data_IF_508040757656
#
_entry.id   IF_508040757656
#
_cell.length_a   1.000
_cell.length_b   1.000
_cell.length_c   1.000
_cell.angle_alpha   90.00
_cell.angle_beta   90.00
_cell.angle_gamma   90.00
#
_symmetry.space_group_name_H-M   'P 1'
#
loop_
_entity.id
_entity.type
_entity.pdbx_description
1 polymer ?
#
# COMPACT_ATOMS: atom_id res chain seq x y z
N UNK A 1 -43.67 13.90 21.25
CA UNK A 1 -42.88 13.88 21.05
C UNK A 1 -41.97 13.16 22.34
N UNK A 2 -41.49 12.08 22.32
CA UNK A 2 -40.75 11.22 22.98
C UNK A 2 -39.69 11.67 23.10
N UNK A 3 -38.40 11.60 23.89
CA UNK A 3 -37.36 11.84 23.94
C UNK A 3 -36.60 10.54 23.67
N UNK A 4 -35.43 10.71 23.05
CA UNK A 4 -34.53 9.77 22.74
C UNK A 4 -33.55 9.37 23.63
N UNK A 5 -33.17 8.25 24.20
CA UNK A 5 -32.02 8.08 25.13
C UNK A 5 -30.47 8.16 25.10
N UNK A 6 -30.18 8.83 25.59
CA UNK A 6 -28.76 9.26 25.94
C UNK A 6 -27.59 8.73 25.42
N UNK A 7 -26.91 8.34 24.56
CA UNK A 7 -25.91 7.66 23.16
C UNK A 7 -24.46 7.43 24.16
N UNK A 8 -23.88 5.99 23.93
CA UNK A 8 -22.91 5.40 24.93
C UNK A 8 -21.74 6.30 25.03
N UNK A 9 -21.66 6.31 26.39
CA UNK A 9 -20.24 6.84 27.10
C UNK A 9 -18.78 6.39 26.05
N UNK A 10 -18.07 7.10 26.12
CA UNK A 10 -16.72 7.23 25.28
C UNK A 10 -16.09 6.36 26.26
N UNK A 11 -15.03 5.36 24.89
CA UNK A 11 -14.60 4.29 25.88
C UNK A 11 -12.97 4.79 25.67
N UNK A 12 -12.41 4.43 27.01
CA UNK A 12 -11.32 5.17 27.32
C UNK A 12 -9.72 4.75 26.31
N UNK A 13 -9.47 5.25 25.71
CA UNK A 13 -8.19 5.23 24.96
C UNK A 13 -7.16 4.62 25.73
N UNK A 14 -6.77 3.22 25.28
CA UNK A 14 -5.50 2.59 26.50
C UNK A 14 -3.88 3.32 25.55
N UNK A 15 -3.62 4.10 26.65
CA UNK A 15 -2.29 4.47 25.97
C UNK A 15 -1.28 3.44 25.91
N UNK A 16 -1.82 2.92 25.06
CA UNK A 16 -0.01 2.17 24.79
C UNK A 16 1.06 2.27 24.10
N UNK A 17 1.97 2.75 24.97
CA UNK A 17 3.54 2.83 25.07
C UNK A 17 4.00 1.70 24.46
N UNK A 18 3.94 2.63 22.49
CA UNK A 18 5.09 1.70 21.96
C UNK A 18 5.92 2.42 21.26
N UNK A 19 7.17 2.54 22.20
CA UNK A 19 8.27 3.31 21.43
C UNK A 19 8.58 2.55 20.27
N UNK A 20 8.16 3.04 18.87
CA UNK A 20 8.51 2.52 17.72
C UNK A 20 10.14 3.37 17.75
N UNK A 21 11.08 2.37 17.75
CA UNK A 21 12.56 3.14 17.60
C UNK A 21 12.64 3.62 15.85
N UNK A 22 12.84 4.81 15.62
CA UNK A 22 13.12 5.18 14.34
C UNK A 22 14.18 4.12 13.64
N UNK A 23 13.58 4.20 12.02
CA UNK A 23 14.16 2.86 11.26
C UNK A 23 15.51 3.69 11.29
N UNK A 24 16.66 2.75 11.60
CA UNK A 24 17.89 3.17 10.72
C UNK A 24 18.13 3.61 10.03
N UNK A 25 18.33 4.47 9.38
CA UNK A 25 18.93 4.84 7.82
C UNK A 25 19.79 3.65 7.42
N UNK A 26 19.79 3.32 6.61
CA UNK A 26 21.06 2.53 6.00
C UNK A 26 22.29 3.13 5.71
N UNK A 27 23.17 2.71 7.30
CA UNK A 27 24.69 3.45 7.32
C UNK A 27 25.51 3.50 5.43
N UNK A 28 25.89 4.78 5.26
CA UNK A 28 26.62 4.58 3.72
C UNK A 28 27.71 3.73 3.65
N UNK A 29 27.71 2.91 3.20
CA UNK A 29 29.18 1.75 3.25
C UNK A 29 30.20 2.49 2.66
N UNK A 30 30.95 3.29 3.17
CA UNK A 30 32.31 3.80 3.08
C UNK A 30 32.87 2.31 2.94
N UNK A 31 33.50 1.76 2.19
CA UNK A 31 34.38 0.95 2.06
C UNK A 31 34.02 -0.52 2.13
N UNK A 32 33.87 -1.34 0.66
CA UNK A 32 33.60 -2.77 0.71
C UNK A 32 33.55 -2.76 -1.03
N UNK A 33 34.44 -2.55 -1.84
CA UNK A 33 35.13 -2.88 -2.78
C UNK A 33 35.50 -4.38 -2.44
N UNK A 34 34.53 -5.72 -2.72
CA UNK A 34 35.42 -6.92 -2.42
C UNK A 34 33.92 -7.50 -1.49
N UNK A 35 33.08 -8.18 -2.47
CA UNK A 35 32.46 -9.35 -2.25
C UNK A 35 30.80 -9.67 -2.30
N UNK A 36 30.77 -9.61 -4.05
CA UNK A 36 29.00 -9.75 -4.48
C UNK A 36 28.50 -10.56 -3.77
N UNK A 37 27.43 -9.56 -2.93
CA UNK A 37 26.37 -10.37 -2.30
C UNK A 37 25.02 -9.52 -2.04
N UNK A 38 24.18 -9.96 -2.40
CA UNK A 38 22.84 -9.05 -2.45
C UNK A 38 22.44 -8.62 -0.97
N UNK A 39 21.97 -7.62 -0.79
CA UNK A 39 21.46 -6.75 -0.10
C UNK A 39 20.33 -8.28 1.61
N UNK A 40 20.94 -8.42 2.31
CA UNK A 40 20.56 -9.29 3.23
C UNK A 40 18.90 -8.70 3.38
N UNK A 41 17.35 -10.07 3.49
CA UNK A 41 16.45 -10.09 3.80
C UNK A 41 15.85 -8.68 3.51
N UNK A 42 15.73 -8.63 1.86
CA UNK A 42 14.79 -7.57 1.35
C UNK A 42 13.67 -8.05 1.30
N UNK A 43 12.99 -7.26 1.63
CA UNK A 43 11.36 -7.04 2.07
C UNK A 43 11.20 -5.65 2.50
N UNK A 44 9.55 -6.07 3.26
CA UNK A 44 8.46 -4.86 3.36
C UNK A 44 9.07 -4.53 5.10
N UNK A 45 9.35 -3.35 5.06
CA UNK A 45 9.86 -2.73 6.53
C UNK A 45 8.56 -2.48 7.25
N UNK A 46 7.89 -1.74 6.58
CA UNK A 46 6.59 -0.76 7.33
C UNK A 46 5.33 -0.47 6.18
N UNK A 47 3.89 -0.51 6.77
CA UNK A 47 3.30 -0.77 6.04
C UNK A 47 2.04 -0.07 6.98
N UNK A 48 1.58 0.98 5.79
CA UNK A 48 0.71 1.76 6.00
C UNK A 48 -0.84 1.84 5.00
N UNK A 49 -2.24 1.71 6.15
CA UNK A 49 -3.29 1.36 5.02
C UNK A 49 -4.23 2.67 5.44
N UNK A 50 -5.08 3.10 4.10
CA UNK A 50 -6.07 4.05 4.15
C UNK A 50 -7.25 3.43 3.63
N UNK A 51 -8.86 3.57 4.08
CA UNK A 51 -9.77 3.33 3.25
C UNK A 51 -10.71 4.26 3.39
N UNK A 52 -11.75 4.74 2.61
CA UNK A 52 -12.56 5.93 2.96
C UNK A 52 -13.23 6.11 3.99
N UNK A 53 -14.04 6.84 4.91
CA UNK A 53 -14.73 6.61 6.14
C UNK A 53 -15.77 6.26 6.06
N UNK A 54 -16.55 6.28 4.81
CA UNK A 54 -17.71 6.31 4.48
C UNK A 54 -17.88 4.60 3.47
N UNK A 55 -19.19 4.25 3.92
CA UNK A 55 -19.51 2.57 3.97
C UNK A 55 -21.15 2.36 3.75
N UNK A 56 -21.22 1.89 2.64
CA UNK A 56 -22.53 1.37 2.78
C UNK A 56 -23.01 -0.53 3.50
N UNK A 57 -23.60 -0.71 4.64
CA UNK A 57 -23.88 -1.84 4.81
C UNK A 57 -24.57 -2.93 3.94
N UNK A 58 -23.92 -4.14 3.43
CA UNK A 58 -24.40 -4.85 2.89
C UNK A 58 -26.12 -5.75 2.99
N UNK A 59 -26.35 -5.55 4.44
CA UNK A 59 -27.46 -6.48 3.87
C UNK A 59 -28.58 -4.84 3.67
N UNK A 60 -28.53 -3.49 4.33
CA UNK A 60 -28.92 -2.29 3.48
C UNK A 60 -29.03 -2.49 1.97
N UNK A 61 -27.76 -2.67 1.65
CA UNK A 61 -28.16 -2.54 -0.14
C UNK A 61 -29.07 -3.93 -0.70
N UNK A 62 -28.90 -5.32 0.34
CA UNK A 62 -29.67 -6.38 -0.65
C UNK A 62 -31.18 -5.57 -0.23
N UNK A 63 -31.56 -5.20 0.75
CA UNK A 63 -32.93 -4.34 0.73
C UNK A 63 -33.52 -3.71 -0.39
N UNK A 64 -32.34 -2.55 -0.25
CA UNK A 64 -32.00 -1.52 -1.89
C UNK A 64 -32.64 -2.45 -2.83
N UNK A 65 -31.66 -3.01 -3.22
CA UNK A 65 -31.60 -4.17 -4.28
C UNK A 65 -32.96 -4.62 -4.79
N UNK A 66 -33.70 -5.31 -3.30
CA UNK A 66 -34.93 -5.91 -3.84
C UNK A 66 -34.31 -7.64 -3.66
N UNK A 67 -33.12 -7.82 -3.27
CA UNK A 67 -32.94 -9.41 -3.55
C UNK A 67 -32.91 -9.92 -2.27
N UNK A 68 -33.17 -11.83 -2.36
CA UNK A 68 -33.06 -12.27 -1.11
C UNK A 68 -32.03 -11.93 -0.33
N UNK A 69 -32.15 -11.45 1.31
CA UNK A 69 -31.69 -11.45 2.67
C UNK A 69 -30.76 -13.04 2.52
N UNK A 70 -29.39 -12.42 2.69
CA UNK A 70 -28.31 -13.03 2.41
C UNK A 70 -27.29 -13.14 1.20
N UNK A 71 -28.02 -13.04 0.53
CA UNK A 71 -27.26 -12.78 -1.06
C UNK A 71 -25.75 -12.43 -1.03
N UNK A 72 -25.81 -11.26 -0.33
CA UNK A 72 -24.61 -10.43 -0.48
C UNK A 72 -23.96 -10.51 0.92
N UNK A 73 -24.38 -10.88 2.14
CA UNK A 73 -23.54 -11.16 3.68
C UNK A 73 -23.46 -12.40 3.59
N UNK A 74 -24.02 -13.39 2.99
CA UNK A 74 -23.60 -14.97 3.18
C UNK A 74 -23.30 -15.33 1.95
N UNK A 75 -23.88 -14.87 0.69
CA UNK A 75 -23.47 -15.71 -0.93
C UNK A 75 -22.44 -15.07 -1.46
N UNK A 76 -21.56 -13.64 -1.17
CA UNK A 76 -20.41 -12.86 -1.06
C UNK A 76 -19.36 -13.08 0.06
N UNK A 77 -20.42 -12.92 1.79
CA UNK A 77 -19.54 -13.15 2.70
C UNK A 77 -18.90 -11.73 2.97
N UNK A 78 -19.48 -10.27 2.27
CA UNK A 78 -19.30 -9.03 2.35
C UNK A 78 -20.31 -8.66 3.74
N UNK A 79 -19.71 -8.13 4.09
CA UNK A 79 -20.45 -6.60 5.22
C UNK A 79 -20.70 -5.63 5.21
N UNK A 80 -19.51 -5.29 5.02
CA UNK A 80 -19.97 -3.75 4.59
C UNK A 80 -18.78 -3.31 3.44
N UNK A 81 -19.32 -2.51 2.11
CA UNK A 81 -18.96 -1.84 1.46
C UNK A 81 -18.48 -0.42 1.10
N UNK A 82 -17.07 -0.31 1.31
CA UNK A 82 -16.54 1.37 1.39
C UNK A 82 -16.46 1.99 0.39
N UNK A 83 -16.64 3.24 -0.10
CA UNK A 83 -16.75 4.18 -1.08
C UNK A 83 -16.23 5.55 -1.07
N UNK A 84 -15.58 5.77 -2.15
CA UNK A 84 -15.06 7.28 -1.86
C UNK A 84 -16.07 8.54 -1.78
N UNK A 85 -16.45 9.47 -1.06
CA UNK A 85 -16.79 10.75 -0.93
C UNK A 85 -16.84 11.48 -2.29
N UNK A 86 -17.22 11.97 -2.79
CA UNK A 86 -16.98 13.18 -3.77
C UNK A 86 -15.96 14.15 -3.99
N UNK A 87 -15.07 14.15 -3.11
CA UNK A 87 -13.75 14.92 -2.77
C UNK A 87 -12.46 13.45 -2.61
N UNK A 88 -12.73 12.36 -3.23
CA UNK A 88 -11.97 11.43 -2.87
C UNK A 88 -11.55 10.82 -4.17
N UNK A 89 -10.23 10.55 -4.65
CA UNK A 89 -10.32 10.14 -6.02
C UNK A 89 -8.76 9.66 -5.23
N UNK A 90 -8.22 8.45 -6.62
CA UNK A 90 -7.03 7.54 -6.28
C UNK A 90 -6.09 8.03 -5.66
N UNK A 91 -5.88 10.06 -6.29
CA UNK A 91 -4.58 10.27 -5.93
C UNK A 91 -4.42 11.02 -4.56
N UNK A 92 -5.66 11.32 -4.47
CA UNK A 92 -5.79 11.42 -2.92
C UNK A 92 -6.21 9.97 -2.10
N UNK A 93 -6.27 8.97 -1.56
CA UNK A 93 -6.34 7.68 -1.43
C UNK A 93 -4.52 7.52 -1.27
N UNK A 94 -3.54 7.35 -2.73
CA UNK A 94 -1.78 7.59 -2.58
C UNK A 94 -1.33 8.53 -1.89
N UNK A 95 -1.92 9.91 -2.30
CA UNK A 95 -1.10 10.76 -1.52
C UNK A 95 -1.60 11.01 0.29
N UNK A 96 -2.36 10.29 0.60
CA UNK A 96 -2.74 10.44 2.15
C UNK A 96 -1.91 8.91 2.85
N UNK A 97 -2.06 7.98 1.79
CA UNK A 97 -1.36 6.60 2.38
C UNK A 97 0.28 6.88 2.30
N UNK A 98 0.83 7.47 1.60
CA UNK A 98 2.08 7.59 1.40
C UNK A 98 2.61 9.05 2.69
N UNK A 99 1.74 9.78 2.45
CA UNK A 99 2.07 10.85 3.82
C UNK A 99 2.25 10.22 5.29
N UNK A 100 1.64 9.32 5.56
CA UNK A 100 0.50 8.70 6.74
C UNK A 100 2.12 7.80 6.98
N UNK A 101 2.27 7.05 6.15
CA UNK A 101 3.83 5.91 5.78
C UNK A 101 4.49 6.55 6.70
N UNK A 102 5.32 7.65 5.73
CA UNK A 102 6.69 8.53 5.76
C UNK A 102 6.68 9.22 7.22
N UNK A 103 5.28 10.11 7.94
CA UNK A 103 5.22 10.28 8.98
C UNK A 103 5.28 9.14 10.35
N UNK A 104 4.63 8.42 10.48
CA UNK A 104 4.66 7.07 11.21
C UNK A 104 5.77 6.52 10.83
N UNK A 105 6.77 6.80 10.34
CA UNK A 105 8.48 5.50 9.78
C UNK A 105 9.09 6.54 10.28
N UNK A 106 9.02 7.83 10.66
CA UNK A 106 9.99 8.95 10.83
C UNK A 106 10.78 9.23 10.21
N UNK A 107 10.56 9.18 8.68
CA UNK A 107 11.36 9.39 7.62
C UNK A 107 11.50 10.73 6.61
N UNK A 108 13.11 11.11 6.53
CA UNK A 108 13.27 12.26 5.52
C UNK A 108 12.97 11.78 4.26
N UNK A 109 12.14 12.66 3.30
CA UNK A 109 11.53 12.27 2.51
C UNK A 109 12.58 12.17 1.13
N UNK A 110 14.08 12.60 1.63
CA UNK A 110 15.30 12.61 1.11
C UNK A 110 15.76 11.12 1.21
N UNK A 111 15.50 9.81 2.09
CA UNK A 111 15.28 8.43 2.08
C UNK A 111 15.05 7.63 1.50
N UNK A 112 14.01 8.24 0.47
CA UNK A 112 13.32 7.38 -0.67
C UNK A 112 14.08 7.60 -2.14
N UNK A 113 14.62 6.49 -2.79
CA UNK A 113 14.97 6.27 -4.08
C UNK A 113 14.71 6.17 -5.35
N UNK A 114 13.18 5.18 -4.77
CA UNK A 114 12.34 4.50 -5.59
C UNK A 114 10.68 4.71 -4.96
N UNK A 115 9.79 5.43 -6.07
CA UNK A 115 8.21 5.23 -5.81
C UNK A 115 7.68 4.58 -6.84
N UNK A 116 6.88 3.73 -6.87
CA UNK A 116 6.18 2.85 -8.09
C UNK A 116 4.34 3.24 -7.29
N UNK A 117 4.04 2.92 -8.14
CA UNK A 117 2.02 2.41 -7.94
C UNK A 117 1.69 1.36 -8.95
N UNK A 118 1.13 0.96 -8.16
CA UNK A 118 0.18 -0.69 -8.32
C UNK A 118 -1.22 -0.03 -8.51
N UNK A 119 -2.08 0.48 -9.77
CA UNK A 119 -3.15 0.84 -9.43
C UNK A 119 -4.08 0.30 -11.07
N UNK A 120 -5.22 -0.18 -11.34
CA UNK A 120 -6.08 -0.75 -12.40
C UNK A 120 -7.33 0.78 -12.41
N UNK A 121 -6.80 1.64 -11.65
CA UNK A 121 -8.12 3.38 -11.60
C UNK A 121 -7.14 4.14 -12.22
N UNK A 122 -7.34 4.30 -13.97
CA UNK A 122 -6.99 4.85 -14.46
C UNK A 122 -7.61 6.15 -14.61
N UNK A 123 -7.67 7.13 -14.06
CA UNK A 123 -7.67 8.69 -13.69
C UNK A 123 -6.98 9.63 -14.94
N UNK A 124 -5.82 9.28 -15.89
CA UNK A 124 -5.06 10.11 -17.00
C UNK A 124 -4.58 8.31 -17.78
N UNK A 125 -4.65 8.78 -18.81
CA UNK A 125 -3.92 7.44 -20.05
C UNK A 125 -2.26 7.70 -19.87
N UNK A 126 -1.78 9.23 -20.00
CA UNK A 126 -0.49 9.16 -20.00
C UNK A 126 0.19 9.86 -18.98
N UNK A 127 -0.84 10.32 -17.82
CA UNK A 127 0.15 10.90 -16.98
C UNK A 127 -0.19 9.68 -15.57
N UNK A 128 0.77 9.36 -15.58
CA UNK A 128 1.04 8.26 -13.94
C UNK A 128 0.70 9.10 -12.66
N UNK A 129 -0.20 7.73 -11.47
CA UNK A 129 -0.49 8.79 -10.08
C UNK A 129 1.24 8.89 -9.58
N UNK A 130 2.14 8.06 -9.88
CA UNK A 130 3.07 8.85 -9.36
C UNK A 130 3.53 10.20 -8.99
N UNK A 131 3.89 10.85 -10.76
CA UNK A 131 4.15 12.06 -11.08
C UNK A 131 3.14 13.03 -10.20
N UNK A 132 1.89 12.65 -9.72
CA UNK A 132 1.06 13.91 -8.39
C UNK A 132 1.85 13.39 -7.40
N UNK A 133 2.18 11.66 -7.07
CA UNK A 133 2.92 11.65 -5.81
C UNK A 133 4.10 12.23 -5.36
N UNK A 134 5.15 12.73 -5.97
CA UNK A 134 5.80 13.81 -6.18
C UNK A 134 5.65 14.88 -5.70
N UNK A 135 4.57 15.60 -5.69
CA UNK A 135 4.31 16.93 -5.23
C UNK A 135 4.67 16.75 -3.56
N UNK A 136 4.40 15.93 -3.04
CA UNK A 136 5.30 15.72 -1.39
C UNK A 136 6.44 15.85 -1.66
N UNK A 137 7.49 15.60 -2.11
CA UNK A 137 8.54 15.62 -2.43
C UNK A 137 9.21 16.64 -2.63
N UNK A 138 8.37 18.01 -2.61
CA UNK A 138 8.52 19.32 -3.25
C UNK A 138 9.20 20.06 -2.27
N UNK A 139 8.96 19.83 -1.04
CA UNK A 139 9.69 20.52 0.05
C UNK A 139 10.77 20.03 0.72
N UNK A 140 11.71 18.53 0.32
CA UNK A 140 12.59 18.22 0.39
C UNK A 140 13.45 18.20 -0.53
N UNK A 141 13.28 19.27 -1.85
CA UNK A 141 13.97 18.91 -3.05
C UNK A 141 14.35 17.49 -3.57
N UNK A 142 13.92 16.60 -2.93
CA UNK A 142 14.22 15.59 -3.68
C UNK A 142 13.14 14.87 -4.71
N UNK A 143 14.07 15.32 -6.11
CA UNK A 143 13.18 14.94 -7.39
C UNK A 143 13.96 14.02 -8.12
N UNK A 144 15.00 13.00 -7.79
CA UNK A 144 15.76 12.16 -8.12
C UNK A 144 15.10 10.81 -7.14
N UNK A 145 14.15 10.20 -7.95
CA UNK A 145 12.64 8.91 -7.36
C UNK A 145 12.68 8.26 -8.57
N UNK A 146 13.22 7.14 -8.62
CA UNK A 146 12.91 6.15 -9.77
C UNK A 146 11.42 5.78 -9.49
N UNK A 147 10.47 5.14 -10.63
CA UNK A 147 9.26 4.43 -10.41
C UNK A 147 8.41 5.24 -11.66
N UNK A 148 7.60 4.98 -11.77
CA UNK A 148 6.29 5.07 -12.18
C UNK A 148 4.95 4.26 -11.96
N UNK A 149 4.17 4.04 -12.75
CA UNK A 149 2.53 3.32 -12.71
C UNK A 149 2.90 2.15 -12.97
N UNK A 150 2.45 0.79 -12.72
CA UNK A 150 2.29 -0.45 -13.13
C UNK A 150 1.22 -1.05 -13.14
N UNK A 151 0.69 -1.23 -14.44
CA UNK A 151 -0.84 -1.97 -14.03
C UNK A 151 -1.13 -2.90 -14.81
N UNK A 152 -1.80 -3.95 -14.28
CA UNK A 152 -2.50 -5.60 -14.69
C UNK A 152 -3.27 -5.64 -13.67
N UNK A 153 -4.81 -5.63 -13.84
CA UNK A 153 -5.58 -5.80 -13.26
C UNK A 153 -5.12 -5.66 -11.48
N UNK A 154 -5.41 -6.01 -10.36
CA UNK A 154 -5.95 -6.11 -9.24
C UNK A 154 -3.99 -6.45 -8.62
N UNK A 155 -2.99 -7.14 -10.14
CA UNK A 155 -1.67 -7.36 -9.86
C UNK A 155 -0.81 -6.66 -10.00
N UNK A 156 -1.34 -5.50 -9.98
CA UNK A 156 -0.36 -4.09 -10.21
C UNK A 156 0.72 -3.60 -9.12
N UNK A 157 -0.22 -3.82 -8.12
CA UNK A 157 0.54 -3.61 -6.81
C UNK A 157 1.34 -4.65 -6.30
N UNK A 158 1.17 -6.34 -6.53
CA UNK A 158 2.23 -7.01 -6.58
C UNK A 158 3.40 -7.35 -7.30
N UNK A 159 3.50 -6.85 -8.73
CA UNK A 159 4.26 -6.91 -9.79
C UNK A 159 5.35 -5.03 -9.45
N UNK A 160 5.11 -4.03 -8.54
CA UNK A 160 5.71 -2.93 -8.00
C UNK A 160 6.19 -3.26 -7.04
N UNK A 161 5.68 -4.40 -6.37
CA UNK A 161 6.46 -4.50 -5.06
C UNK A 161 8.11 -5.35 -5.98
N UNK A 162 7.49 -6.22 -6.42
CA UNK A 162 8.36 -7.22 -6.96
C UNK A 162 9.64 -6.04 -7.37
N UNK A 163 9.18 -5.26 -8.68
CA UNK A 163 10.23 -4.64 -8.99
C UNK A 163 10.92 -3.47 -7.98
N UNK A 164 10.56 -3.11 -7.29
CA UNK A 164 11.29 -2.37 -5.93
C UNK A 164 12.24 -3.34 -4.88
N UNK A 165 11.99 -4.31 -5.37
CA UNK A 165 12.67 -5.38 -4.47
C UNK A 165 13.73 -5.60 -5.19
N UNK A 166 13.78 -6.01 -6.55
CA UNK A 166 14.70 -6.07 -7.67
C UNK A 166 15.48 -5.05 -7.57
N UNK A 167 14.90 -3.67 -7.19
CA UNK A 167 15.84 -2.39 -7.30
C UNK A 167 16.37 -2.29 -6.31
N UNK A 168 15.97 -2.96 -5.51
CA UNK A 168 16.95 -2.62 -3.91
C UNK A 168 18.04 -3.81 -4.03
N UNK A 169 17.59 -5.10 -4.58
CA UNK A 169 18.85 -6.13 -4.70
C UNK A 169 19.33 -5.50 -6.10
N UNK A 170 19.49 -4.60 -7.03
CA UNK A 170 20.02 -4.16 -7.96
C UNK A 170 21.99 -3.62 -8.24
N UNK A 171 22.40 -3.42 -9.05
CA UNK A 171 23.72 -2.59 -9.20
C UNK A 171 23.30 -1.20 -9.05
N UNK A 172 22.04 -0.59 -9.60
CA UNK A 172 21.79 0.27 -9.36
C UNK A 172 20.87 1.11 -8.20
N UNK A 173 20.80 0.33 -6.98
CA UNK A 173 20.59 0.80 -6.33
C UNK A 173 21.67 1.62 -5.15
N UNK A 174 20.67 2.54 -4.82
CA UNK A 174 21.67 3.73 -4.36
C UNK A 174 21.97 3.83 -2.65
N UNK A 175 21.10 2.77 -2.00
CA UNK A 175 21.05 2.75 -0.49
C UNK A 175 19.79 3.10 -0.08
N UNK A 176 19.60 4.49 -0.75
CA UNK A 176 17.68 4.12 -0.43
C UNK A 176 16.80 3.32 -0.02
N UNK A 177 15.69 3.40 0.21
CA UNK A 177 14.57 2.96 0.02
C UNK A 177 13.62 3.29 -0.89
N UNK A 178 12.61 1.62 -1.03
CA UNK A 178 11.73 2.24 -2.08
C UNK A 178 10.50 2.01 -0.95
N UNK A 179 9.75 3.02 -2.14
CA UNK A 179 7.78 2.76 -1.71
C UNK A 179 7.27 2.07 -2.56
N UNK A 180 6.14 1.08 -2.37
CA UNK A 180 5.50 0.97 -3.33
C UNK A 180 3.94 1.36 -2.91
N UNK A 181 2.70 1.83 -3.86
CA UNK A 181 2.00 2.03 -3.18
C UNK A 181 0.69 1.74 -4.32
N UNK A 182 -0.31 0.61 -3.78
CA UNK A 182 -1.04 -0.22 -3.97
C UNK A 182 -2.31 0.75 -3.72
N UNK A 183 -3.23 1.18 -4.56
CA UNK A 183 -4.69 1.79 -4.36
C UNK A 183 -5.46 1.88 -5.46
N UNK A 184 -6.53 1.37 -5.80
CA UNK A 184 -7.91 1.45 -6.20
C UNK A 184 -8.97 1.38 -5.92
N UNK A 185 -10.09 2.20 -6.68
CA UNK A 185 -11.35 2.69 -6.72
C UNK A 185 -12.52 1.54 -7.48
N UNK A 186 -12.50 0.20 -6.76
CA UNK A 186 -13.61 0.10 -7.67
C UNK A 186 -15.00 0.01 -7.77
N UNK A 187 -15.48 0.86 -8.75
CA UNK A 187 -16.62 1.01 -8.92
C UNK A 187 -17.68 0.27 -10.21
N UNK A 188 -18.54 0.07 -10.12
CA UNK A 188 -19.63 -0.61 -11.04
C UNK A 188 -20.55 -0.92 -10.96
N UNK A 189 -21.18 -0.46 -12.69
CA UNK A 189 -22.50 -0.22 -12.95
C UNK A 189 -23.51 -0.59 -12.23
N UNK A 190 -24.81 -0.62 -12.29
CA UNK A 190 -26.23 -1.45 -11.70
C UNK A 190 -26.27 -2.83 -11.94
N UNK A 191 -26.43 -3.97 -10.70
CA UNK A 191 -26.28 -5.34 -11.35
C UNK A 191 -25.56 -5.73 -10.45
N UNK A 192 -25.20 -7.09 -10.55
CA UNK A 192 -24.85 -8.17 -9.34
C UNK A 192 -23.21 -7.77 -9.38
N UNK A 193 -22.64 -6.82 -9.69
CA UNK A 193 -21.11 -6.87 -9.38
C UNK A 193 -20.96 -5.62 -8.44
N UNK A 194 -22.11 -4.83 -8.41
CA UNK A 194 -21.78 -3.28 -7.74
C UNK A 194 -21.42 -3.70 -6.15
N UNK A 195 -21.94 -4.84 -5.75
CA UNK A 195 -21.96 -5.03 -4.11
C UNK A 195 -20.51 -5.80 -4.45
N UNK A 196 -19.94 -5.95 -4.55
CA UNK A 196 -18.14 -6.45 -4.93
C UNK A 196 -17.64 -5.63 -5.03
N UNK A 197 -17.61 -3.83 -5.03
CA UNK A 197 -16.94 -2.69 -5.16
C UNK A 197 -16.23 -2.29 -4.14
N UNK A 198 -15.34 -1.52 -3.70
CA UNK A 198 -14.23 -1.35 -2.89
C UNK A 198 -13.30 -0.20 -2.98
N UNK A 199 -13.04 0.58 -1.84
CA UNK A 199 -11.79 1.39 -2.02
C UNK A 199 -11.08 1.14 -1.29
N UNK A 200 -9.55 1.78 -1.52
CA UNK A 200 -8.32 1.69 -0.39
C UNK A 200 -7.56 2.33 -1.24
N UNK A 201 -6.22 2.46 -0.39
CA UNK A 201 -4.65 2.11 -0.63
C UNK A 201 -3.85 2.08 0.54
N UNK A 202 -3.29 1.04 -0.13
CA UNK A 202 -1.54 0.86 0.79
C UNK A 202 -0.09 1.13 0.32
N UNK A 203 0.57 1.82 1.30
CA UNK A 203 1.85 2.05 1.05
C UNK A 203 2.72 1.22 1.94
N UNK A 204 3.74 0.45 1.10
CA UNK A 204 4.59 -0.66 1.59
C UNK A 204 6.15 -0.14 1.47
N UNK A 205 7.09 0.36 2.76
CA UNK A 205 9.05 0.56 2.14
C UNK A 205 9.15 -0.64 2.45
N UNK A 206 9.80 -0.19 1.63
CA UNK A 206 10.84 -1.80 1.13
C UNK A 206 12.07 -1.39 1.19
N UNK A 207 13.18 -2.22 1.88
CA UNK A 207 14.17 -2.00 1.74
C UNK A 207 14.88 -3.75 2.78
N UNK A 208 15.95 -3.42 2.73
CA UNK A 208 16.74 -4.52 3.46
C UNK A 208 16.75 -5.21 5.21
N UNK A 209 17.12 -6.05 5.25
CA UNK A 209 16.44 -6.43 6.80
C UNK A 209 15.59 -6.11 7.28
N UNK A 210 14.22 -6.85 6.66
CA UNK A 210 12.93 -6.69 6.83
C UNK A 210 12.04 -7.53 7.66
N UNK A 211 11.13 -7.24 8.63
CA UNK A 211 10.78 -7.93 9.79
C UNK A 211 10.19 -9.03 8.76
N UNK A 212 9.34 -8.85 7.43
CA UNK A 212 8.98 -9.31 6.15
C UNK A 212 9.68 -9.80 4.99
N UNK A 213 10.50 -10.53 5.25
CA UNK A 213 11.49 -10.69 3.80
C UNK A 213 10.81 -11.52 2.66
N UNK A 214 10.95 -11.16 1.53
CA UNK A 214 11.15 -11.77 0.49
C UNK A 214 11.75 -12.96 0.84
N UNK A 215 10.96 -14.07 0.72
CA UNK A 215 11.90 -15.41 -0.07
C UNK A 215 12.48 -15.48 -1.21
N UNK A 216 13.74 -15.65 -1.29
CA UNK A 216 14.54 -15.63 -2.59
C UNK A 216 14.16 -17.08 -2.88
N UNK A 217 13.74 -16.84 -4.45
CA UNK A 217 13.47 -18.47 -5.20
C UNK A 217 14.84 -18.77 -5.23
N UNK A 218 15.12 -20.06 -4.14
CA UNK A 218 16.38 -21.05 -3.84
C UNK A 218 16.57 -21.55 -5.50
N UNK A 219 17.60 -21.13 -6.43
CA UNK A 219 17.23 -21.99 -7.47
C UNK A 219 17.55 -23.57 -7.02
N UNK A 220 16.77 -24.68 -7.28
CA UNK A 220 16.98 -25.89 -6.73
C UNK A 220 18.38 -26.47 -6.87
N UNK A 221 18.59 -27.06 -5.71
CA UNK A 221 19.78 -27.68 -5.05
C UNK A 221 20.25 -28.74 -6.72
N UNK A 222 21.28 -28.59 -7.13
CA UNK A 222 21.49 -29.37 -8.64
C UNK A 222 21.08 -30.68 -7.98
N UNK A 223 20.17 -31.18 -9.45
CA UNK A 223 19.94 -32.62 -8.96
C UNK A 223 20.30 -33.70 -9.19
N UNK A 224 21.70 -33.62 -8.46
CA UNK A 224 22.68 -35.09 -8.62
C UNK A 224 24.11 -34.68 -7.83
N UNK A 225 24.28 -34.57 -6.32
CA UNK A 225 25.01 -35.40 -5.90
C UNK A 225 24.38 -36.32 -4.55
N UNK A 226 24.19 -37.78 -5.15
CA UNK A 226 23.98 -38.81 -4.51
C UNK A 226 24.88 -39.72 -5.06
N UNK A 227 26.55 -40.00 -4.81
CA UNK A 227 27.21 -40.80 -5.27
C UNK A 227 27.93 -40.50 -3.95
#
# INVERSE_FOLDING_TARGET
>A
MSPFPPGPAPVPVAQGCTRTSPLPLPRSLSGAAGSGTWPKDVGVLALEVYFPAQYVEQAELERFDGVEAGKYTRGLGQQQMGFCAAHEDINSLCLTVVQRLVERAHLSWDAIGRLEVGTETVVDKSKAVKTVLMQLFRDSGNSDVEGIDTTNACYGGTASLFNAADWVESSSWDGRYAVVVCGDIAVYATGNARPTGGAGAIAMLVGPNAPLALERVCPYPPRGQRG
#
